data_IF_145830792639
#
_entry.id   IF_145830792639
#
_cell.length_a   1.000
_cell.length_b   1.000
_cell.length_c   1.000
_cell.angle_alpha   90.00
_cell.angle_beta   90.00
_cell.angle_gamma   90.00
#
_symmetry.space_group_name_H-M   'P 1'
#
loop_
_entity.id
_entity.type
_entity.pdbx_description
1 polymer ?
#
# COMPACT_ATOMS: atom_id res chain seq x y z
N UNK A 1 -12.96 -31.98 -8.42
CA UNK A 1 -14.40 -31.77 -8.15
C UNK A 1 -14.39 -30.28 -7.78
N UNK A 2 -15.10 -29.72 -8.21
CA UNK A 2 -14.91 -28.02 -8.94
C UNK A 2 -14.08 -27.05 -7.46
N UNK A 3 -14.47 -27.86 -6.32
CA UNK A 3 -13.89 -27.16 -5.55
C UNK A 3 -12.38 -26.54 -5.18
N UNK A 4 -11.67 -28.04 -5.66
CA UNK A 4 -10.29 -28.44 -6.00
C UNK A 4 -9.80 -27.66 -6.44
N UNK A 5 -10.55 -27.51 -8.49
CA UNK A 5 -10.26 -26.02 -8.86
C UNK A 5 -10.23 -25.24 -9.09
N UNK A 6 -11.07 -24.51 -8.18
CA UNK A 6 -11.38 -23.53 -7.85
C UNK A 6 -10.15 -22.91 -6.65
N UNK A 7 -9.79 -23.94 -5.94
CA UNK A 7 -8.37 -23.42 -5.29
C UNK A 7 -7.65 -23.22 -5.39
N UNK A 8 -7.22 -24.41 -6.40
CA UNK A 8 -5.51 -24.52 -7.47
C UNK A 8 -5.58 -23.10 -8.15
N UNK A 9 -6.91 -22.73 -8.71
CA UNK A 9 -7.06 -21.50 -9.23
C UNK A 9 -6.61 -20.21 -8.53
N UNK A 10 -7.17 -20.09 -7.78
CA UNK A 10 -6.86 -18.76 -6.67
C UNK A 10 -5.66 -18.77 -5.88
N UNK A 11 -4.83 -20.05 -6.13
CA UNK A 11 -3.96 -20.04 -5.36
C UNK A 11 -2.58 -20.18 -6.63
N UNK A 12 -2.84 -20.18 -8.19
CA UNK A 12 -1.91 -19.69 -9.31
C UNK A 12 -1.73 -17.89 -9.63
N UNK A 13 -3.29 -17.48 -9.23
CA UNK A 13 -3.74 -16.31 -9.08
C UNK A 13 -2.59 -15.55 -8.37
N UNK A 14 -2.67 -16.02 -6.75
CA UNK A 14 -2.00 -15.41 -5.52
C UNK A 14 -0.70 -15.58 -5.64
N UNK A 15 0.02 -16.84 -6.29
CA UNK A 15 1.93 -16.74 -6.62
C UNK A 15 1.55 -15.68 -7.62
N UNK A 16 1.50 -15.46 -8.91
CA UNK A 16 1.72 -15.20 -9.69
C UNK A 16 1.50 -13.38 -9.41
N UNK A 17 0.35 -13.15 -8.92
CA UNK A 17 0.85 -11.58 -7.79
C UNK A 17 1.70 -11.44 -7.43
N UNK A 18 1.94 -12.65 -6.29
CA UNK A 18 3.34 -12.09 -5.26
C UNK A 18 4.21 -12.11 -6.18
N UNK A 19 4.54 -12.62 -7.28
CA UNK A 19 5.72 -13.10 -8.22
C UNK A 19 5.95 -11.50 -8.84
N UNK A 20 4.77 -11.42 -9.58
CA UNK A 20 4.90 -9.92 -10.26
C UNK A 20 5.41 -8.56 -9.23
N UNK A 21 4.83 -8.70 -8.42
CA UNK A 21 4.87 -7.57 -7.40
C UNK A 21 6.35 -7.44 -6.45
N UNK A 22 6.64 -8.88 -6.10
CA UNK A 22 8.36 -9.07 -6.11
C UNK A 22 9.17 -8.46 -7.11
N UNK A 23 9.20 -8.48 -8.30
CA UNK A 23 9.47 -8.50 -9.41
C UNK A 23 9.40 -6.79 -9.63
N UNK A 24 8.54 -5.95 -9.08
CA UNK A 24 8.48 -4.74 -9.11
C UNK A 24 8.93 -4.05 -7.67
N UNK A 25 8.90 -4.92 -6.80
CA UNK A 25 9.17 -4.27 -5.73
C UNK A 25 10.93 -4.33 -5.71
N UNK A 26 11.65 -5.53 -6.20
CA UNK A 26 12.40 -5.72 -6.77
C UNK A 26 13.60 -4.41 -7.76
N UNK A 27 12.57 -4.55 -9.03
CA UNK A 27 13.04 -3.36 -9.93
C UNK A 27 13.10 -1.72 -9.21
N UNK A 28 11.67 -1.65 -8.02
CA UNK A 28 11.98 -0.15 -7.47
C UNK A 28 13.11 -0.29 -6.68
N UNK A 29 13.69 -0.77 -6.19
CA UNK A 29 14.41 -0.85 -4.77
C UNK A 29 15.87 -0.89 -5.32
N UNK A 30 15.81 -1.76 -6.52
CA UNK A 30 16.73 -2.05 -7.40
C UNK A 30 17.58 -0.62 -8.40
N UNK A 31 17.12 -0.38 -8.92
CA UNK A 31 16.92 1.08 -10.15
C UNK A 31 17.70 1.95 -9.53
N UNK A 32 18.96 2.10 -10.67
CA UNK A 32 19.73 3.58 -9.93
C UNK A 32 20.85 2.97 -8.66
N UNK A 33 20.69 1.67 -7.75
CA UNK A 33 21.53 0.90 -7.21
C UNK A 33 22.89 0.66 -8.22
N UNK A 34 24.28 0.78 -7.44
CA UNK A 34 25.41 -0.07 -8.12
C UNK A 34 25.97 -0.51 -6.92
N UNK A 35 26.91 -1.38 -7.18
CA UNK A 35 27.81 -2.19 -6.46
C UNK A 35 29.33 -1.32 -5.74
N UNK A 36 29.31 -1.09 -4.54
CA UNK A 36 30.31 -0.33 -4.60
C UNK A 36 31.58 -1.41 -3.06
N UNK A 37 32.12 -1.69 -3.00
CA UNK A 37 32.79 -2.45 -2.39
C UNK A 37 32.27 -3.99 -1.87
N UNK A 38 31.55 -4.37 -3.01
CA UNK A 38 30.22 -5.55 -2.68
C UNK A 38 29.27 -5.35 -1.69
N UNK A 39 29.06 -4.06 -1.99
CA UNK A 39 27.86 -3.67 -1.25
C UNK A 39 26.94 -2.71 -2.37
N UNK A 40 25.56 -3.23 -1.98
CA UNK A 40 24.58 -2.01 -3.11
C UNK A 40 23.92 -1.22 -2.48
N UNK A 41 24.63 0.00 -3.05
CA UNK A 41 24.41 1.03 -2.39
C UNK A 41 23.70 1.95 -3.34
N UNK A 42 22.76 3.21 -3.07
CA UNK A 42 22.20 4.26 -4.11
C UNK A 42 22.72 5.39 -4.09
N UNK A 43 24.01 5.64 -4.86
CA UNK A 43 24.53 6.79 -4.92
C UNK A 43 23.97 7.81 -5.28
N UNK A 44 24.40 9.42 -4.49
CA UNK A 44 23.92 10.31 -4.59
C UNK A 44 23.07 10.88 -5.82
N UNK A 45 23.99 10.57 -7.07
CA UNK A 45 23.85 10.95 -8.47
C UNK A 45 22.98 10.24 -8.88
N UNK A 46 22.75 8.91 -8.60
CA UNK A 46 21.54 8.15 -9.06
C UNK A 46 20.56 8.09 -8.12
N UNK A 47 20.17 9.01 -7.27
CA UNK A 47 18.89 9.11 -7.12
C UNK A 47 17.78 9.42 -7.85
N UNK A 48 17.79 9.76 -8.88
CA UNK A 48 16.90 10.64 -9.94
C UNK A 48 16.58 9.00 -10.83
N UNK A 49 17.62 8.11 -10.89
CA UNK A 49 17.15 6.70 -11.38
C UNK A 49 16.30 5.97 -10.40
N UNK A 50 16.69 5.94 -9.27
CA UNK A 50 15.79 5.49 -8.91
C UNK A 50 14.43 5.43 -8.52
N UNK A 51 13.49 4.45 -8.68
CA UNK A 51 11.85 4.34 -9.38
C UNK A 51 11.33 4.67 -7.79
N UNK A 52 11.85 4.62 -6.97
CA UNK A 52 11.28 4.34 -5.71
C UNK A 52 11.59 5.59 -5.05
N UNK A 53 12.43 6.23 -5.51
CA UNK A 53 13.31 8.03 -5.07
C UNK A 53 12.17 8.72 -5.86
N UNK A 54 11.90 8.45 -7.40
CA UNK A 54 11.31 9.66 -7.97
C UNK A 54 9.90 9.37 -7.38
N UNK A 55 9.14 8.20 -7.40
CA UNK A 55 7.96 8.56 -7.44
C UNK A 55 7.96 8.89 -5.96
N UNK A 56 8.43 8.82 -4.62
CA UNK A 56 8.03 9.06 -3.45
C UNK A 56 8.40 10.93 -3.38
N UNK A 57 9.25 11.16 -4.04
CA UNK A 57 9.52 12.88 -4.60
C UNK A 57 8.10 13.19 -5.29
N UNK A 58 7.27 12.46 -6.42
CA UNK A 58 6.82 13.26 -7.13
C UNK A 58 5.26 12.89 -6.28
N UNK A 59 5.01 12.10 -5.52
CA UNK A 59 3.84 11.97 -4.01
C UNK A 59 3.82 13.23 -3.07
N UNK A 60 5.33 13.11 -2.62
CA UNK A 60 5.53 14.20 -2.03
C UNK A 60 5.49 15.95 -2.72
N UNK A 61 5.02 16.26 -3.69
CA UNK A 61 5.39 17.71 -4.55
C UNK A 61 4.37 18.96 -3.97
N UNK A 62 2.94 17.79 -3.61
CA UNK A 62 1.80 18.77 -3.25
C UNK A 62 2.28 19.42 -1.61
N UNK A 63 3.23 19.00 -0.95
CA UNK A 63 3.69 19.05 0.71
C UNK A 63 3.26 18.49 1.59
N UNK A 64 3.67 18.72 2.66
CA UNK A 64 3.27 17.61 4.01
C UNK A 64 1.93 17.09 4.31
N UNK A 65 0.90 17.86 4.17
CA UNK A 65 -0.18 17.99 4.72
C UNK A 65 -1.13 16.94 3.67
N UNK A 66 -0.72 17.72 2.09
CA UNK A 66 -1.24 16.47 1.30
C UNK A 66 -0.64 15.13 1.44
N UNK A 67 0.51 15.01 1.67
CA UNK A 67 0.67 13.77 1.63
C UNK A 67 0.20 12.97 2.70
N UNK A 68 0.10 13.07 3.77
CA UNK A 68 -0.38 13.13 5.42
C UNK A 68 -2.06 12.52 4.89
N UNK A 69 -2.69 12.45 4.19
CA UNK A 69 -3.72 12.47 3.57
C UNK A 69 -4.27 11.42 2.74
N UNK A 70 -3.25 11.39 1.95
CA UNK A 70 -3.26 10.50 0.88
C UNK A 70 -2.37 9.18 1.24
N UNK A 71 -1.85 9.02 2.50
CA UNK A 71 -1.33 7.91 2.77
C UNK A 71 -2.44 6.50 3.39
N UNK A 72 -3.34 6.68 3.90
CA UNK A 72 -4.67 5.66 3.92
C UNK A 72 -5.05 5.25 2.96
N UNK A 73 -5.23 6.66 1.55
CA UNK A 73 -5.37 5.49 0.27
C UNK A 73 -4.78 5.18 -0.55
N UNK A 74 -3.40 5.26 -0.57
CA UNK A 74 -2.06 4.01 -0.94
C UNK A 74 -2.24 3.26 -0.17
N UNK A 75 -2.08 2.95 0.97
CA UNK A 75 -2.62 1.70 1.95
C UNK A 75 -3.78 0.92 1.16
N UNK A 76 -4.81 1.78 1.14
CA UNK A 76 -6.20 0.95 0.47
C UNK A 76 -6.07 0.48 -0.90
N UNK A 77 -5.59 0.88 -1.79
CA UNK A 77 -5.00 1.05 -3.35
C UNK A 77 -3.98 -0.24 -3.10
N UNK A 78 -2.68 -0.21 -2.50
CA UNK A 78 -2.03 -1.35 -2.30
C UNK A 78 -2.55 -2.78 -1.71
N UNK A 79 -3.18 -2.56 -0.60
CA UNK A 79 -4.24 -3.62 0.07
C UNK A 79 -4.85 -4.40 -1.51
N UNK A 80 -5.98 -3.76 -1.85
CA UNK A 80 -6.69 -4.10 -3.10
C UNK A 80 -6.06 -4.44 -3.97
N UNK A 81 -4.79 -4.05 -4.76
CA UNK A 81 -3.91 -4.71 -5.42
C UNK A 81 -3.43 -5.76 -5.29
N UNK A 82 -2.40 -6.01 -4.06
CA UNK A 82 -1.27 -6.85 -3.75
C UNK A 82 -2.28 -7.98 -3.11
N UNK A 83 -3.36 -8.01 -2.32
CA UNK A 83 -4.46 -8.84 -1.38
C UNK A 83 -3.91 -8.63 -0.62
N UNK A 84 -2.97 -8.33 0.19
CA UNK A 84 -2.20 -8.72 1.64
C UNK A 84 -1.47 -7.78 1.96
N UNK A 85 -2.09 -7.41 3.44
CA UNK A 85 -1.31 -6.04 4.39
C UNK A 85 -0.01 -6.11 4.23
N UNK A 86 0.51 -7.30 4.41
CA UNK A 86 2.19 -7.40 4.37
C UNK A 86 3.03 -7.26 3.21
N UNK A 87 2.23 -7.58 2.18
CA UNK A 87 3.23 -7.03 0.70
C UNK A 87 2.90 -5.39 0.61
N UNK A 88 1.68 -5.28 0.91
CA UNK A 88 1.70 -3.27 1.09
C UNK A 88 2.53 -2.87 2.01
N UNK A 89 2.84 -3.26 3.35
CA UNK A 89 3.69 -2.60 4.12
C UNK A 89 4.75 -3.06 3.96
N UNK A 90 5.33 -4.30 3.28
CA UNK A 90 6.87 -4.08 3.05
C UNK A 90 6.80 -3.21 1.81
N UNK A 91 6.37 -3.42 0.64
CA UNK A 91 6.05 -2.31 -0.37
C UNK A 91 6.54 -0.41 0.09
N UNK A 92 5.49 -0.33 0.79
CA UNK A 92 5.67 1.39 1.08
C UNK A 92 6.47 1.74 2.38
N UNK A 93 7.02 1.03 2.96
CA UNK A 93 7.87 1.43 4.02
C UNK A 93 8.77 2.06 3.60
N UNK A 94 9.56 1.36 2.65
CA UNK A 94 11.05 2.89 2.23
C UNK A 94 10.31 3.55 1.44
N UNK A 95 9.24 3.40 0.99
CA UNK A 95 8.55 4.84 -0.11
C UNK A 95 8.32 5.66 1.27
N UNK A 96 7.59 5.74 2.22
CA UNK A 96 7.40 6.60 3.21
C UNK A 96 8.82 7.42 3.91
N UNK A 97 9.53 6.65 3.99
CA UNK A 97 11.14 7.11 4.74
C UNK A 97 11.38 7.71 3.34
N UNK A 98 11.39 7.84 2.40
CA UNK A 98 11.83 8.66 1.55
C UNK A 98 11.12 9.98 1.34
N UNK A 99 10.03 9.72 1.72
CA UNK A 99 9.07 11.12 1.50
C UNK A 99 8.75 11.63 2.82
N UNK A 100 9.12 11.13 3.89
CA UNK A 100 9.86 12.11 5.05
C UNK A 100 10.60 12.10 5.28
N UNK A 101 12.14 11.98 4.40
CA UNK A 101 12.97 13.04 4.28
C UNK A 101 12.74 13.90 3.34
N UNK A 102 12.29 14.10 2.27
CA UNK A 102 11.97 14.68 1.28
C UNK A 102 11.18 15.77 1.79
N UNK A 103 10.06 15.30 2.61
CA UNK A 103 9.52 16.43 3.71
C UNK A 103 10.07 16.76 4.75
N UNK A 104 11.01 16.86 5.21
CA UNK A 104 11.80 17.58 5.95
C UNK A 104 11.30 16.86 7.51
N UNK A 105 10.28 16.22 7.37
CA UNK A 105 9.68 15.71 8.40
C UNK A 105 10.12 14.49 9.58
N UNK A 106 10.59 14.42 10.56
CA UNK A 106 11.86 13.82 11.53
C UNK A 106 10.97 12.47 11.94
N UNK A 107 9.30 12.22 11.57
CA UNK A 107 9.23 11.24 12.56
C UNK A 107 8.43 10.66 11.18
N UNK A 108 9.67 9.16 10.52
CA UNK A 108 9.28 8.61 9.12
C UNK A 108 8.09 7.62 9.84
N UNK A 109 8.11 7.23 11.16
CA UNK A 109 7.55 5.98 11.70
C UNK A 109 5.84 6.19 11.53
N UNK A 110 5.30 7.69 12.03
CA UNK A 110 3.82 7.99 11.81
C UNK A 110 3.46 7.49 10.44
N UNK A 111 4.07 7.65 9.50
CA UNK A 111 3.59 7.77 7.87
C UNK A 111 3.12 6.02 7.77
N UNK A 112 4.24 5.34 8.28
CA UNK A 112 4.19 3.80 8.69
C UNK A 112 3.31 3.24 9.08
N UNK A 113 2.46 4.03 10.31
CA UNK A 113 1.84 3.54 11.59
C UNK A 113 0.39 4.00 10.40
N UNK A 114 0.25 5.04 9.78
CA UNK A 114 -0.96 5.61 9.56
C UNK A 114 -1.44 4.27 8.14
N UNK A 115 0.04 3.86 7.56
CA UNK A 115 -0.23 3.24 6.29
C UNK A 115 -1.03 1.49 6.76
N UNK A 116 -0.17 1.16 7.91
CA UNK A 116 -0.96 -0.06 8.92
C UNK A 116 -2.22 -0.11 8.93
N UNK A 117 -2.49 1.18 9.61
CA UNK A 117 -3.84 1.23 10.46
C UNK A 117 -4.76 1.01 9.54
N UNK A 118 -4.75 2.39 8.44
CA UNK A 118 -5.42 2.48 6.89
C UNK A 118 -5.93 0.42 6.60
N UNK A 119 -4.41 0.26 6.35
CA UNK A 119 -4.38 -1.89 6.10
C UNK A 119 -5.59 -2.38 6.70
N UNK A 120 -5.58 -2.28 8.19
CA UNK A 120 -6.70 -2.97 8.90
C UNK A 120 -7.94 -2.69 8.77
N UNK A 121 -7.83 -1.38 8.60
CA UNK A 121 -9.42 -1.19 8.37
C UNK A 121 -10.03 -1.60 7.20
N UNK A 122 -8.81 -2.35 6.08
CA UNK A 122 -9.65 -2.67 4.84
C UNK A 122 -9.37 -4.17 4.68
N UNK A 123 -8.64 -4.49 5.09
CA UNK A 123 -8.62 -6.54 4.82
C UNK A 123 -10.03 -6.65 5.58
N UNK A 124 -10.89 -5.79 6.66
CA UNK A 124 -12.22 -6.26 6.60
C UNK A 124 -13.20 -6.21 5.84
N UNK A 125 -12.55 -5.34 4.63
CA UNK A 125 -13.57 -5.14 3.63
C UNK A 125 -13.52 -5.96 2.55
N UNK A 126 -11.85 -6.58 2.47
CA UNK A 126 -11.65 -8.03 1.28
C UNK A 126 -12.07 -9.08 1.86
N UNK A 127 -12.59 -9.53 3.47
CA UNK A 127 -13.17 -10.39 4.17
C UNK A 127 -14.56 -10.48 3.50
N UNK A 128 -15.37 -9.16 3.95
CA UNK A 128 -16.45 -8.74 3.60
C UNK A 128 -16.66 -8.60 2.03
N UNK A 129 -16.03 -8.67 0.94
CA UNK A 129 -16.34 -8.85 -0.47
C UNK A 129 -15.86 -10.40 -0.69
N UNK A 130 -15.03 -11.33 -0.04
CA UNK A 130 -15.19 -12.49 0.30
C UNK A 130 -16.50 -13.31 0.61
N UNK A 131 -17.11 -12.70 1.68
CA UNK A 131 -18.98 -12.64 2.21
C UNK A 131 -19.81 -11.93 1.05
N UNK A 132 -19.10 -11.29 0.02
CA UNK A 132 -19.84 -11.10 -1.12
C UNK A 132 -20.19 -12.48 -2.02
N UNK A 133 -19.68 -12.78 -2.59
CA UNK A 133 -19.63 -14.46 -3.43
C UNK A 133 -20.74 -15.13 -2.60
N UNK A 134 -20.62 -14.98 -1.27
CA UNK A 134 -22.02 -15.87 -0.53
C UNK A 134 -23.26 -14.84 -0.57
N UNK A 135 -23.12 -13.44 -0.80
CA UNK A 135 -24.49 -12.59 -0.85
C UNK A 135 -24.35 -12.78 -2.93
N UNK A 136 -23.95 -13.42 -3.43
CA UNK A 136 -23.85 -13.70 -4.92
C UNK A 136 -25.17 -14.25 -5.27
N UNK A 137 -24.95 -15.92 -3.78
CA UNK A 137 -26.33 -16.63 -3.95
C UNK A 137 -27.48 -15.99 -4.02
N UNK A 138 -28.03 -14.52 -3.51
CA UNK A 138 -29.20 -14.16 -3.61
C UNK A 138 -29.15 -12.64 -4.27
N UNK A 139 -28.20 -12.64 -5.74
CA UNK A 139 -28.52 -11.88 -6.35
C UNK A 139 -28.02 -10.28 -6.48
N UNK A 140 -27.75 -9.80 -4.60
CA UNK A 140 -27.46 -8.40 -4.57
C UNK A 140 -25.99 -8.09 -4.31
N UNK A 141 -25.15 -8.52 -5.29
CA UNK A 141 -23.60 -8.94 -5.43
C UNK A 141 -23.41 -7.27 -5.31
N UNK A 142 -23.93 -6.87 -6.16
CA UNK A 142 -23.37 -5.06 -6.60
C UNK A 142 -23.58 -4.24 -5.15
N UNK A 143 -24.96 -4.60 -4.96
CA UNK A 143 -25.35 -3.41 -3.83
C UNK A 143 -24.70 -3.48 -2.37
N UNK A 144 -23.96 -4.80 -2.18
CA UNK A 144 -23.17 -5.22 -1.05
C UNK A 144 -21.58 -4.79 -1.52
N UNK A 145 -21.22 -4.56 -2.79
CA UNK A 145 -19.78 -4.22 -2.95
C UNK A 145 -20.19 -2.36 -2.80
N UNK A 146 -20.97 -2.14 -3.48
CA UNK A 146 -21.13 -0.66 -3.31
C UNK A 146 -20.97 -0.08 -1.71
N UNK A 147 -21.64 -0.73 -1.24
CA UNK A 147 -22.16 -0.58 0.33
C UNK A 147 -20.54 -0.66 0.91
N UNK A 148 -19.65 -1.54 0.54
CA UNK A 148 -18.80 -2.06 1.51
C UNK A 148 -17.62 -1.29 1.30
N UNK A 149 -17.82 -0.63 -0.38
CA UNK A 149 -16.82 -0.13 -0.85
C UNK A 149 -16.77 1.85 -0.08
N UNK A 150 -18.30 1.66 0.26
CA UNK A 150 -18.65 3.34 0.60
C UNK A 150 -17.89 3.20 2.34
N UNK A 151 -18.29 2.19 2.97
CA UNK A 151 -18.04 1.77 4.26
C UNK A 151 -16.70 2.06 4.85
N UNK A 152 -15.75 1.13 3.44
CA UNK A 152 -13.94 1.29 3.80
C UNK A 152 -13.59 2.87 2.90
N UNK A 153 -14.34 3.33 2.55
CA UNK A 153 -13.69 5.01 2.41
C UNK A 153 -13.53 5.45 3.29
N UNK A 154 -15.23 5.54 3.68
CA UNK A 154 -15.33 6.35 5.77
C UNK A 154 -14.18 5.63 6.82
N UNK A 155 -13.58 4.67 7.11
CA UNK A 155 -13.14 4.21 7.24
C UNK A 155 -11.72 4.47 7.15
N UNK A 156 -11.54 4.46 5.96
CA UNK A 156 -9.84 5.27 5.40
C UNK A 156 -9.87 6.42 5.95
N UNK A 157 -11.02 7.44 5.48
CA UNK A 157 -10.81 8.87 5.85
C UNK A 157 -10.96 8.69 7.58
N UNK A 158 -11.69 8.09 7.99
CA UNK A 158 -11.45 8.19 9.34
C UNK A 158 -9.99 8.06 9.87
N UNK A 159 -9.14 7.34 9.45
CA UNK A 159 -7.46 6.94 9.93
C UNK A 159 -6.61 8.13 9.73
N UNK A 160 -7.32 9.47 8.64
CA UNK A 160 -6.73 10.88 8.89
C UNK A 160 -6.86 11.42 10.00
N UNK A 161 -7.74 11.43 11.02
CA UNK A 161 -7.71 12.40 11.85
C UNK A 161 -6.60 12.05 12.81
N UNK A 162 -6.54 10.05 13.42
CA UNK A 162 -5.37 10.20 14.24
C UNK A 162 -3.75 10.64 13.69
N UNK A 163 -4.20 10.41 12.43
CA UNK A 163 -2.38 10.51 11.65
C UNK A 163 -1.93 12.21 11.52
N UNK A 164 -2.89 13.10 11.45
CA UNK A 164 -2.71 14.39 11.00
C UNK A 164 -2.86 14.96 12.56
N UNK A 165 -2.96 14.32 13.77
CA UNK A 165 -2.89 14.40 15.54
C UNK A 165 -1.17 14.30 15.53
N UNK A 166 -0.50 13.87 15.09
CA UNK A 166 0.97 13.30 15.02
C UNK A 166 1.87 14.83 14.57
N UNK A 167 1.29 15.70 13.77
CA UNK A 167 1.52 17.14 13.68
C UNK A 167 1.34 18.17 14.41
N UNK A 168 0.57 17.93 15.35
CA UNK A 168 -0.27 18.80 16.74
C UNK A 168 0.66 17.89 17.63
N UNK A 169 0.95 17.04 18.22
CA UNK A 169 1.99 16.94 19.22
C UNK A 169 3.54 16.24 18.55
N UNK A 170 4.08 17.33 18.43
CA UNK A 170 5.63 16.87 18.64
C UNK A 170 6.43 15.69 19.37
#
# INVERSE_FOLDING_TARGET
GYVGKLMKDRWILQQVANWTFAGMVFTYHWSGKTIVNGSLVLLPENEKLNLLTVLAKAATWAGLLPYMVIIPFMSMFATTLLGTELTSTTFFMPFHFIAAKTLGFAKATVFMVGHIVANIGITDIRKLMKNVALIGAYGEEYKALTKTALIGLIITAATIIPLMSFLIWP
#
